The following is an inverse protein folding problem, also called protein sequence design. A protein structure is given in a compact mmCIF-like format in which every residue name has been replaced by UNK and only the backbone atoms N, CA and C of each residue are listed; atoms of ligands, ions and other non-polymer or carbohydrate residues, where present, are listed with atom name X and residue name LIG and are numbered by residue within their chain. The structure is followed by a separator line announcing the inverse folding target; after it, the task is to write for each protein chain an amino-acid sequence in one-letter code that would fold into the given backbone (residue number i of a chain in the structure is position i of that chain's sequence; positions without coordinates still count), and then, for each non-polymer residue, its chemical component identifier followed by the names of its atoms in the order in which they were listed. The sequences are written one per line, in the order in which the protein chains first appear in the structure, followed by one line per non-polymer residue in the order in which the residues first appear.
data_IF_015675459241
#
_entry.id   IF_015675459241
#
_cell.length_a   1.000
_cell.length_b   1.000
_cell.length_c   1.000
_cell.angle_alpha   90.00
_cell.angle_beta   90.00
_cell.angle_gamma   90.00
#
_symmetry.space_group_name_H-M   'P 1'
#
loop_
_entity.id
_entity.type
_entity.pdbx_description
1 polymer ?
#
# COMPACT_ATOMS: atom_id res chain seq x y z
N UNK A 1 23.15 -7.83 20.84
CA UNK A 1 22.93 -7.94 20.31
C UNK A 1 21.09 -8.15 19.94
N UNK A 2 20.93 -8.88 21.27
CA UNK A 2 19.36 -8.93 21.17
C UNK A 2 17.97 -7.49 21.38
N UNK A 3 19.34 -6.47 22.31
CA UNK A 3 18.22 -5.40 23.20
C UNK A 3 18.46 -4.54 21.76
N UNK A 4 19.34 -4.53 20.34
CA UNK A 4 18.48 -3.59 19.46
C UNK A 4 17.53 -3.89 18.75
N UNK A 5 18.05 -5.80 18.32
CA UNK A 5 16.99 -6.37 17.34
C UNK A 5 15.66 -6.16 18.40
N UNK A 6 15.20 -6.22 19.36
CA UNK A 6 13.71 -6.25 20.17
C UNK A 6 13.49 -4.72 19.82
N UNK A 7 14.56 -3.46 20.15
CA UNK A 7 14.04 -2.41 20.12
C UNK A 7 13.65 -2.06 18.76
N UNK A 8 14.12 -2.14 17.96
CA UNK A 8 13.60 -2.14 16.53
C UNK A 8 12.45 -2.92 15.78
N UNK A 9 12.03 -4.19 16.68
CA UNK A 9 10.74 -4.53 16.04
C UNK A 9 9.76 -3.79 16.67
N UNK A 10 10.06 -3.65 17.77
CA UNK A 10 8.43 -2.60 18.41
C UNK A 10 8.37 -1.40 18.07
N UNK A 11 9.66 -0.78 17.64
CA UNK A 11 10.06 0.74 17.04
C UNK A 11 9.00 0.68 15.46
N UNK A 12 8.86 -0.65 15.09
CA UNK A 12 8.73 -1.12 13.45
C UNK A 12 6.87 -1.39 13.59
N UNK A 13 6.83 -2.23 14.97
CA UNK A 13 4.99 -2.60 14.81
C UNK A 13 4.65 -0.78 15.37
N UNK A 14 4.90 -0.33 15.87
CA UNK A 14 4.51 0.79 16.12
C UNK A 14 4.36 1.84 15.00
N UNK A 15 5.56 1.97 14.03
CA UNK A 15 5.08 2.54 12.81
C UNK A 15 4.16 2.27 12.36
N UNK A 16 4.59 0.81 11.90
CA UNK A 16 3.25 0.55 10.75
C UNK A 16 1.62 0.19 11.90
N UNK A 17 1.86 0.54 13.16
CA UNK A 17 -0.03 0.98 13.90
C UNK A 17 -0.18 1.84 13.48
N UNK A 18 0.57 2.89 13.60
CA UNK A 18 0.33 4.59 13.15
C UNK A 18 -0.05 4.49 11.67
N UNK A 19 0.86 3.83 10.65
CA UNK A 19 0.93 4.12 9.63
C UNK A 19 -0.98 3.52 9.18
N UNK A 20 -0.95 2.41 9.72
CA UNK A 20 -2.91 1.37 9.47
C UNK A 20 -3.65 2.98 9.98
N UNK A 21 -3.57 3.29 10.69
CA UNK A 21 -4.36 4.19 11.67
C UNK A 21 -4.61 5.53 10.94
N UNK A 22 -3.32 6.16 10.39
CA UNK A 22 -3.03 7.38 9.51
C UNK A 22 -3.60 7.20 7.87
N UNK A 23 -3.61 5.95 7.14
CA UNK A 23 -4.18 5.47 6.31
C UNK A 23 -5.53 5.66 6.54
N UNK A 24 -6.31 4.73 7.01
CA UNK A 24 -7.61 4.34 7.69
C UNK A 24 -7.99 6.02 7.87
N UNK A 25 -7.66 7.04 8.43
CA UNK A 25 -8.46 7.95 8.79
C UNK A 25 -8.83 9.14 7.32
N UNK A 26 -6.98 8.93 6.94
CA UNK A 26 -7.03 9.93 5.63
C UNK A 26 -8.10 9.32 4.40
N UNK A 27 -8.26 7.96 4.40
CA UNK A 27 -9.04 7.39 3.21
C UNK A 27 -10.67 7.73 3.58
N UNK A 28 -10.88 7.76 4.96
CA UNK A 28 -12.19 8.48 6.03
C UNK A 28 -12.04 9.69 5.50
N UNK A 29 -11.15 11.13 5.40
CA UNK A 29 -11.46 11.84 5.45
C UNK A 29 -11.97 11.91 3.89
N UNK A 30 -11.01 11.77 3.38
CA UNK A 30 -10.93 11.88 1.35
C UNK A 30 -11.91 11.21 1.02
N UNK A 31 -13.07 10.97 1.31
CA UNK A 31 -13.99 10.30 0.79
C UNK A 31 -15.60 11.10 1.32
N UNK A 32 -15.23 12.25 1.82
CA UNK A 32 -16.18 13.58 1.93
C UNK A 32 -15.84 14.37 0.05
N UNK A 33 -14.60 14.62 -0.16
CA UNK A 33 -14.25 14.89 -1.47
C UNK A 33 -14.78 14.36 -2.47
N UNK A 34 -14.35 14.83 -3.73
CA UNK A 34 -14.60 14.47 -4.75
C UNK A 34 -13.55 13.84 -5.37
N UNK A 35 -13.70 12.75 -6.31
CA UNK A 35 -13.19 11.48 -6.62
C UNK A 35 -11.37 12.09 -7.17
N UNK A 36 -11.34 12.97 -7.18
CA UNK A 36 -10.22 12.98 -7.88
C UNK A 36 -8.93 13.33 -6.72
N UNK A 37 -9.42 13.52 -5.51
CA UNK A 37 -8.51 13.75 -4.23
C UNK A 37 -8.09 12.27 -3.50
N UNK A 38 -9.27 11.75 -3.83
CA UNK A 38 -8.99 10.26 -3.23
C UNK A 38 -7.51 9.85 -4.61
N UNK A 39 -7.78 9.43 -5.41
CA UNK A 39 -7.28 9.49 -6.62
C UNK A 39 -5.44 10.41 -6.23
N UNK A 40 -5.32 11.66 -6.20
CA UNK A 40 -4.47 12.14 -5.81
C UNK A 40 -3.36 11.82 -4.51
N UNK A 41 -4.54 11.25 -3.57
CA UNK A 41 -3.31 10.40 -2.53
C UNK A 41 -3.15 9.09 -2.75
N UNK A 42 -3.75 8.22 -3.19
CA UNK A 42 -3.24 7.01 -3.98
C UNK A 42 -1.81 7.35 -4.92
N UNK A 43 -1.79 8.63 -6.25
CA UNK A 43 -0.70 9.02 -6.73
C UNK A 43 0.45 8.95 -6.09
N UNK A 44 -0.18 9.95 -4.64
CA UNK A 44 0.99 10.57 -3.74
C UNK A 44 1.85 8.99 -3.29
N UNK A 45 1.14 8.02 -3.04
CA UNK A 45 1.40 7.17 -2.58
C UNK A 45 2.63 5.72 -3.21
N UNK A 46 2.00 6.15 -4.59
CA UNK A 46 3.09 5.42 -5.27
C UNK A 46 4.33 6.38 -6.01
N UNK A 47 4.43 7.35 -6.04
CA UNK A 47 5.17 8.37 -6.61
C UNK A 47 6.20 8.13 -4.91
N UNK A 48 6.01 8.51 -4.02
CA UNK A 48 6.27 8.03 -2.74
C UNK A 48 7.77 7.00 -2.88
N UNK A 49 6.64 5.43 -3.48
CA UNK A 49 7.47 4.80 -3.53
C UNK A 49 8.26 4.40 -4.60
N UNK A 50 7.93 5.13 -5.88
CA UNK A 50 9.26 5.31 -6.84
C UNK A 50 10.49 5.99 -6.52
N UNK A 51 10.21 7.36 -5.52
CA UNK A 51 11.27 7.63 -4.63
C UNK A 51 12.12 7.67 -4.24
N UNK A 52 11.52 6.85 -3.12
CA UNK A 52 12.28 5.65 -2.04
C UNK A 52 13.05 5.12 -2.79
N UNK A 53 13.24 3.75 -4.03
CA UNK A 53 13.55 3.45 -4.91
C UNK A 53 14.76 3.84 -5.37
N UNK A 54 14.55 4.83 -6.41
CA UNK A 54 15.59 6.07 -6.88
C UNK A 54 16.40 6.15 -5.43
N UNK A 55 16.20 6.51 -4.87
CA UNK A 55 17.31 7.00 -3.53
C UNK A 55 18.21 6.04 -3.40
N UNK A 56 17.27 4.78 -3.32
CA UNK A 56 17.82 3.16 -2.81
C UNK A 56 19.34 3.34 -3.76
N UNK A 57 18.61 3.32 -5.34
CA UNK A 57 19.82 2.81 -6.48
C UNK A 57 21.17 4.22 -5.78
N UNK A 58 20.23 5.60 -5.89
CA UNK A 58 21.48 6.14 -5.93
C UNK A 58 22.54 6.48 -4.68
N UNK A 59 22.05 6.25 -3.38
CA UNK A 59 22.91 6.01 -2.25
C UNK A 59 23.67 4.48 -2.51
N UNK A 60 23.18 3.67 -2.78
CA UNK A 60 24.13 2.43 -3.33
C UNK A 60 25.34 2.91 -4.46
N UNK A 61 24.77 2.86 -5.73
CA UNK A 61 25.74 3.86 -6.36
C UNK A 61 26.89 5.31 -6.14
N UNK A 62 26.31 5.72 -5.33
CA UNK A 62 27.32 7.07 -4.60
C UNK A 62 27.97 7.15 -3.46
N UNK A 63 27.42 6.01 -2.85
CA UNK A 63 28.38 5.60 -1.33
C UNK A 63 28.52 4.42 -0.87
N UNK A 64 28.86 3.53 -1.88
CA UNK A 64 29.14 1.70 -1.36
C UNK A 64 29.57 1.25 0.02
N UNK A 65 30.20 2.17 0.50
CA UNK A 65 30.97 2.36 1.90
C UNK A 65 30.90 2.68 3.04
N UNK A 66 30.20 4.08 2.94
CA UNK A 66 29.74 4.50 3.60
C UNK A 66 28.24 4.64 4.38
N UNK A 67 27.96 3.74 4.99
CA UNK A 67 26.71 2.94 5.13
C UNK A 67 26.29 4.23 6.93
N UNK A 68 27.23 5.22 7.32
CA UNK A 68 26.86 6.36 8.22
C UNK A 68 26.41 7.38 7.35
N UNK A 69 27.06 7.64 6.16
CA UNK A 69 26.63 8.70 5.80
C UNK A 69 25.17 8.56 4.79
N UNK A 70 25.12 7.28 4.11
CA UNK A 70 23.59 7.17 4.06
C UNK A 70 22.11 6.76 4.23
N UNK A 71 22.75 6.32 6.55
CA UNK A 71 21.70 6.56 6.78
C UNK A 71 21.41 7.98 7.45
N UNK A 72 22.35 8.84 7.87
CA UNK A 72 22.10 10.02 8.16
C UNK A 72 21.57 10.90 7.01
N UNK A 73 21.74 10.62 5.46
CA UNK A 73 21.02 11.23 4.20
C UNK A 73 18.99 10.63 4.44
N UNK A 74 19.59 9.54 4.65
CA UNK A 74 17.80 8.99 4.73
C UNK A 74 16.79 9.73 5.97
N UNK A 75 17.01 9.76 7.29
CA UNK A 75 16.81 10.25 8.24
C UNK A 75 16.80 12.20 7.64
N UNK A 76 17.73 12.58 7.34
CA UNK A 76 17.03 13.80 7.21
C UNK A 76 16.41 14.22 5.81
N UNK A 77 16.11 13.31 4.52
CA UNK A 77 15.20 13.58 3.70
C UNK A 77 13.89 13.22 4.77
N UNK A 78 13.63 12.03 5.56
CA UNK A 78 12.53 11.96 6.24
C UNK A 78 11.96 13.04 7.07
N UNK A 79 12.95 13.58 7.86
CA UNK A 79 12.55 15.02 8.89
C UNK A 79 11.80 15.68 7.92
N UNK A 80 12.59 16.29 6.71
CA UNK A 80 12.14 17.42 6.17
C UNK A 80 11.08 16.93 5.39
N UNK A 81 10.81 16.08 5.49
CA UNK A 81 9.55 15.28 4.22
C UNK A 81 7.80 15.66 5.85
N UNK A 82 8.52 15.00 6.17
CA UNK A 82 7.60 15.31 8.04
C UNK A 82 7.36 16.43 8.21
N UNK A 83 7.80 17.32 8.41
CA UNK A 83 7.65 18.74 8.39
C UNK A 83 7.16 19.15 7.55
N UNK A 84 7.28 18.66 6.03
CA UNK A 84 6.50 19.62 5.16
C UNK A 84 5.30 18.67 5.41
N UNK A 85 5.32 17.97 5.51
CA UNK A 85 3.86 16.81 6.03
C UNK A 85 2.77 17.59 6.58
N UNK A 86 3.96 18.32 7.55
CA UNK A 86 3.17 18.76 9.10
C UNK A 86 2.76 19.87 8.34
N UNK A 87 3.15 20.66 8.01
CA UNK A 87 3.11 22.06 7.69
C UNK A 87 1.94 22.35 6.48
N UNK A 88 1.57 21.35 5.82
CA UNK A 88 0.82 20.81 4.55
C UNK A 88 -0.53 20.84 4.78
N UNK A 89 -0.92 19.51 5.99
CA UNK A 89 -1.60 19.04 7.05
C UNK A 89 -2.55 20.65 7.81
N UNK A 90 -1.67 21.16 8.15
CA UNK A 90 -1.48 22.31 9.19
C UNK A 90 -2.53 23.64 8.18
N UNK A 91 -2.03 23.77 7.21
CA UNK A 91 -2.24 24.51 5.90
C UNK A 91 -3.58 24.23 5.22
N UNK A 92 -3.98 22.95 5.15
CA UNK A 92 -5.10 21.84 4.48
C UNK A 92 -6.19 22.14 5.61
N UNK A 93 -6.09 22.20 6.96
CA UNK A 93 -7.60 22.38 7.76
C UNK A 93 -7.87 24.01 8.06
N UNK A 94 -6.95 24.78 7.42
CA UNK A 94 -7.57 26.21 7.19
C UNK A 94 -8.66 26.77 6.14
N UNK A 95 -8.41 25.83 5.23
CA UNK A 95 -8.63 26.21 3.78
C UNK A 95 -10.38 26.02 3.88
N UNK A 96 -10.79 27.17 3.22
CA UNK A 96 -12.33 27.21 3.11
C UNK A 96 -13.01 26.27 2.43
N UNK A 97 -12.27 25.77 1.05
CA UNK A 97 -12.64 24.73 0.28
C UNK A 97 -12.19 23.07 1.44
N UNK A 98 -11.28 22.66 2.37
CA UNK A 98 -11.72 21.59 3.27
C UNK A 98 -12.56 21.85 4.16
N UNK A 99 -13.11 23.22 4.92
CA UNK A 99 -14.32 23.75 5.69
C UNK A 99 -15.44 23.03 4.79
N UNK A 100 -15.92 23.56 3.74
CA UNK A 100 -16.62 23.35 3.10
C UNK A 100 -17.37 21.70 2.45
N UNK A 101 -16.17 20.91 2.45
CA UNK A 101 -16.53 19.40 1.77
C UNK A 101 -16.87 18.75 3.05
N UNK A 102 -16.07 18.67 4.28
CA UNK A 102 -16.16 18.16 6.19
C UNK A 102 -17.00 19.01 6.39
N UNK A 103 -17.60 19.75 6.28
CA UNK A 103 -19.14 20.47 7.35
C UNK A 103 -20.63 19.86 6.15
N UNK A 104 -20.18 19.65 4.79
CA UNK A 104 -21.50 18.95 4.41
C UNK A 104 -21.89 17.61 4.67
N UNK A 105 -20.73 17.25 4.57
CA UNK A 105 -20.10 15.42 4.92
C UNK A 105 -21.08 15.16 6.31
N UNK A 106 -20.70 16.36 7.25
CA UNK A 106 -21.23 16.28 8.62
C UNK A 106 -22.62 16.23 8.57
N UNK A 107 -23.32 17.27 7.79
CA UNK A 107 -24.57 17.88 7.47
C UNK A 107 -25.17 16.51 7.19
N UNK A 108 -24.87 15.77 6.06
CA UNK A 108 -25.39 14.52 5.68
C UNK A 108 -25.16 13.26 6.07
N UNK A 109 -24.39 13.35 7.38
CA UNK A 109 -24.48 12.52 8.43
C UNK A 109 -25.34 12.42 10.03
N UNK A 110 -25.33 14.01 9.83
CA UNK A 110 -26.25 14.38 10.96
C UNK A 110 -27.94 14.14 10.64
N UNK A 111 -28.03 14.61 9.54
CA UNK A 111 -29.25 14.42 9.01
C UNK A 111 -30.12 12.78 8.92
N UNK A 112 -29.12 11.90 8.75
CA UNK A 112 -29.25 10.19 8.49
C UNK A 112 -28.55 9.93 9.66
N UNK A 113 -28.60 10.31 11.07
CA UNK A 113 -28.44 9.82 12.35
C UNK A 113 -26.84 8.75 12.37
N UNK A 114 -26.33 8.96 11.34
CA UNK A 114 -24.93 8.17 10.79
C UNK A 114 -23.73 8.80 11.30
N UNK A 115 -23.44 9.79 12.61
CA UNK A 115 -22.67 10.37 13.41
C UNK A 115 -21.46 9.51 13.87
N UNK A 116 -22.55 8.70 14.43
CA UNK A 116 -21.71 7.37 15.02
C UNK A 116 -22.07 6.01 14.60
N UNK A 117 -21.46 5.14 13.55
CA UNK A 117 -22.00 4.65 12.81
C UNK A 117 -22.66 3.03 13.41
N UNK A 118 -23.56 2.90 13.70
CA UNK A 118 -24.80 1.83 14.36
C UNK A 118 -23.99 0.46 13.76
N UNK A 119 -23.92 -0.49 14.32
CA UNK A 119 -23.33 -2.10 13.42
C UNK A 119 -24.31 -2.24 11.94
N UNK A 120 -25.55 -2.08 12.68
CA UNK A 120 -26.56 -2.29 11.07
C UNK A 120 -25.54 -1.28 10.19
N UNK A 121 -25.54 0.01 10.09
CA UNK A 121 -25.41 1.16 9.05
C UNK A 121 -23.52 0.61 8.61
N UNK A 122 -23.03 -0.22 9.71
CA UNK A 122 -21.39 -0.71 9.11
C UNK A 122 -22.05 -1.72 8.18
N UNK A 123 -22.79 -2.82 8.40
CA UNK A 123 -23.55 -3.87 7.27
C UNK A 123 -24.08 -3.13 6.13
N UNK A 124 -24.55 -2.37 5.95
CA UNK A 124 -25.30 -1.24 5.26
C UNK A 124 -24.18 -0.87 4.16
N UNK A 125 -23.28 -0.15 4.84
CA UNK A 125 -21.93 0.24 3.95
C UNK A 125 -21.39 -1.42 3.52
N UNK A 126 -20.81 -1.90 3.76
CA UNK A 126 -20.35 -2.95 3.73
C UNK A 126 -21.16 -3.65 2.00
N UNK A 127 -22.25 -3.84 2.57
CA UNK A 127 -23.36 -4.49 1.32
C UNK A 127 -23.27 -3.44 0.10
N UNK A 128 -23.32 -2.12 0.81
CA UNK A 128 -23.37 -1.25 -0.71
C UNK A 128 -22.17 -1.18 -1.45
N UNK A 129 -20.92 -1.28 -0.93
CA UNK A 129 -19.56 -1.20 -1.82
C UNK A 129 -18.85 -2.74 -1.37
N UNK A 130 -19.66 -3.53 -1.62
CA UNK A 130 -18.74 -5.12 -1.08
C UNK A 130 -17.64 -5.55 -2.21
N UNK A 131 -18.06 -5.35 -3.61
CA UNK A 131 -17.49 -5.56 -4.88
C UNK A 131 -16.26 -4.62 -4.88
N UNK A 132 -16.49 -3.59 -4.94
CA UNK A 132 -15.17 -2.49 -4.74
C UNK A 132 -13.89 -3.03 -3.37
N UNK A 133 -14.60 -3.60 -2.16
CA UNK A 133 -13.85 -4.00 -1.26
C UNK A 133 -12.98 -5.23 -1.52
N UNK A 134 -13.64 -6.19 -1.79
CA UNK A 134 -13.04 -7.67 -2.64
C UNK A 134 -11.80 -7.15 -3.85
N UNK A 135 -12.32 -5.76 -4.50
CA UNK A 135 -11.23 -5.71 -5.61
C UNK A 135 -10.12 -5.24 -4.96
N UNK A 136 -10.35 -4.44 -3.90
CA UNK A 136 -9.04 -3.64 -3.31
C UNK A 136 -8.31 -4.94 -2.97
N UNK A 137 -9.03 -5.85 -1.87
CA UNK A 137 -8.13 -7.20 -1.08
C UNK A 137 -7.61 -7.65 -2.28
N UNK A 138 -8.30 -8.41 -3.10
CA UNK A 138 -7.71 -9.20 -4.45
C UNK A 138 -6.53 -8.41 -4.89
N UNK A 139 -6.75 -7.22 -5.11
CA UNK A 139 -5.15 -6.41 -5.83
C UNK A 139 -4.13 -6.42 -4.94
N UNK A 140 -4.64 -6.03 -3.64
CA UNK A 140 -3.40 -6.13 -2.92
C UNK A 140 -2.41 -7.52 -2.51
N UNK A 141 -3.59 -8.36 -1.53
CA UNK A 141 -3.89 -9.37 -1.74
C UNK A 141 -2.39 -10.37 -2.81
N UNK A 142 -3.03 -10.15 -4.64
CA UNK A 142 -1.99 -10.80 -5.25
C UNK A 142 -0.44 -9.82 -5.67
N UNK A 143 -0.94 -8.50 -5.58
CA UNK A 143 0.53 -8.11 -5.12
C UNK A 143 1.57 -8.43 -4.26
N UNK A 144 1.06 -8.98 -3.21
CA UNK A 144 1.73 -8.77 -1.53
C UNK A 144 2.55 -10.19 -1.68
N UNK A 145 1.81 -10.92 -2.74
CA UNK A 145 2.19 -12.40 -2.50
C UNK A 145 2.79 -12.72 -3.52
N UNK A 146 3.56 -12.04 -4.26
CA UNK A 146 4.26 -11.93 -5.44
C UNK A 146 5.18 -10.82 -5.10
N UNK A 147 4.90 -9.54 -4.90
CA UNK A 147 5.88 -8.45 -4.80
C UNK A 147 6.40 -7.81 -3.10
N UNK A 148 7.64 -7.97 -2.44
CA UNK A 148 8.74 -8.45 -3.26
C UNK A 148 9.24 -9.47 -2.94
N UNK A 149 8.73 -10.15 -2.41
CA UNK A 149 9.11 -11.38 -1.46
C UNK A 149 9.75 -12.78 -2.54
N UNK A 150 8.48 -13.04 -3.12
CA UNK A 150 8.91 -14.06 -4.46
C UNK A 150 9.92 -13.85 -5.78
N UNK A 151 9.59 -12.16 -6.07
CA UNK A 151 10.30 -11.68 -7.27
C UNK A 151 11.68 -11.48 -6.89
N UNK A 152 12.25 -11.29 -5.51
CA UNK A 152 13.50 -10.99 -5.43
C UNK A 152 14.53 -12.19 -4.66
N UNK A 153 14.27 -13.26 -5.33
CA UNK A 153 14.60 -14.54 -4.88
C UNK A 153 14.48 -15.20 -6.63
N UNK A 154 14.16 -13.93 -7.26
CA UNK A 154 14.41 -14.68 -9.17
C UNK A 154 15.77 -14.02 -9.45
N UNK A 155 16.31 -14.85 -9.31
CA UNK A 155 18.12 -14.63 -10.08
C UNK A 155 18.99 -15.67 -10.73
N UNK A 156 19.47 -14.26 -11.73
CA UNK A 156 19.67 -14.80 -13.26
C UNK A 156 21.25 -15.61 -12.95
N UNK A 157 21.61 -16.52 -13.26
CA UNK A 157 22.34 -17.70 -13.32
C UNK A 157 23.83 -16.99 -13.96
N UNK A 158 23.55 -15.89 -14.80
CA UNK A 158 24.97 -15.20 -15.57
C UNK A 158 24.45 -14.57 -16.42
N UNK A 159 25.21 -13.94 -17.61
CA UNK A 159 25.07 -13.85 -18.96
C UNK A 159 24.96 -14.61 -19.93
N UNK A 160 23.73 -15.17 -20.03
CA UNK A 160 23.61 -16.11 -21.15
C UNK A 160 23.22 -17.76 -20.14
N UNK A 161 22.82 -17.74 -18.80
CA UNK A 161 22.42 -19.23 -18.74
C UNK A 161 20.96 -19.18 -18.21
N UNK A 162 20.00 -19.90 -17.96
CA UNK A 162 19.31 -20.28 -17.38
C UNK A 162 18.45 -19.73 -16.44
N UNK A 163 17.65 -18.41 -15.86
CA UNK A 163 16.89 -18.14 -14.96
C UNK A 163 16.80 -19.55 -13.40
N UNK A 164 16.97 -19.05 -12.38
CA UNK A 164 17.03 -19.62 -11.54
C UNK A 164 16.33 -19.28 -9.97
N UNK A 165 15.90 -19.59 -8.84
CA UNK A 165 15.29 -18.86 -7.96
C UNK A 165 16.50 -18.94 -6.68
N UNK A 166 17.11 -17.86 -6.13
CA UNK A 166 17.24 -18.08 -5.10
C UNK A 166 16.43 -18.41 -3.81
N UNK A 167 15.20 -18.44 -4.14
CA UNK A 167 14.60 -18.77 -3.04
C UNK A 167 14.77 -20.26 -2.32
N UNK A 168 14.83 -21.26 -4.02
CA UNK A 168 15.10 -22.66 -3.56
C UNK A 168 16.23 -23.45 -4.57
N UNK A 169 17.05 -23.81 -4.27
CA UNK A 169 18.01 -24.63 -4.69
C UNK A 169 17.55 -25.93 -5.23
N UNK A 170 16.59 -26.25 -5.02
CA UNK A 170 15.79 -27.79 -4.51
C UNK A 170 14.61 -27.86 -5.07
N UNK A 171 14.11 -26.88 -5.88
CA UNK A 171 13.03 -26.56 -6.87
C UNK A 171 12.29 -27.73 -7.65
N UNK A 172 11.46 -28.04 -7.65
CA UNK A 172 10.93 -29.04 -8.68
C UNK A 172 10.12 -28.64 -9.56
N UNK A 173 9.51 -27.66 -9.49
CA UNK A 173 8.81 -26.60 -10.95
C UNK A 173 9.84 -26.19 -11.54
N UNK A 174 9.65 -26.47 -12.93
CA UNK A 174 10.47 -25.99 -14.32
C UNK A 174 10.36 -24.61 -14.26
N UNK A 175 11.35 -24.26 -14.79
CA UNK A 175 11.71 -22.64 -15.00
C UNK A 175 10.95 -22.22 -16.86
N UNK A 176 9.81 -21.98 -16.61
CA UNK A 176 8.87 -21.88 -18.05
C UNK A 176 9.60 -20.58 -18.89
N UNK A 177 10.12 -19.28 -18.49
CA UNK A 177 10.73 -18.11 -18.74
C UNK A 177 11.76 -17.75 -18.42
N UNK A 178 12.69 -18.68 -19.68
CA UNK A 178 14.51 -17.92 -19.18
C UNK A 178 14.77 -16.55 -19.91
N UNK A 179 13.80 -15.92 -20.61
CA UNK A 179 14.17 -14.70 -21.16
C UNK A 179 13.71 -13.58 -20.45
N UNK A 180 15.01 -12.63 -19.97
CA UNK A 180 14.64 -11.68 -18.55
C UNK A 180 13.77 -10.38 -19.10
N UNK A 181 13.30 -10.62 -20.16
CA UNK A 181 12.21 -9.32 -21.11
C UNK A 181 11.06 -9.68 -20.76
N UNK A 182 10.30 -11.07 -20.24
CA UNK A 182 9.36 -11.62 -20.06
C UNK A 182 9.13 -11.24 -18.44
N UNK A 183 10.22 -11.22 -18.02
CA UNK A 183 10.28 -11.11 -16.38
C UNK A 183 9.89 -9.61 -16.25
N UNK A 184 10.42 -8.71 -16.67
CA UNK A 184 10.74 -7.47 -16.57
C UNK A 184 8.97 -6.96 -17.29
N UNK A 185 8.70 -7.05 -18.43
CA UNK A 185 6.94 -6.88 -18.48
C UNK A 185 6.27 -7.41 -17.88
N UNK A 186 6.23 -8.38 -17.83
CA UNK A 186 5.13 -9.24 -16.16
C UNK A 186 5.22 -8.07 -15.09
N UNK A 187 6.43 -7.70 -14.84
CA UNK A 187 6.34 -6.48 -13.28
C UNK A 187 6.11 -5.29 -13.77
N UNK A 188 6.33 -5.01 -14.91
CA UNK A 188 5.39 -3.35 -15.38
C UNK A 188 3.81 -3.86 -15.60
N UNK A 189 3.77 -4.57 -15.89
CA UNK A 189 1.94 -5.00 -16.03
C UNK A 189 1.24 -5.47 -14.95
N UNK A 190 2.02 -5.85 -13.99
CA UNK A 190 1.85 -6.01 -12.85
C UNK A 190 1.49 -4.93 -12.06
N UNK A 191 2.58 -4.01 -12.00
CA UNK A 191 2.58 -2.85 -11.35
C UNK A 191 1.86 -1.69 -11.64
N UNK A 192 1.94 -1.63 -13.14
CA UNK A 192 0.51 -0.96 -13.87
C UNK A 192 -0.55 -0.97 -13.00
N UNK A 193 -1.28 -2.56 -13.53
CA UNK A 193 -2.42 -2.86 -13.52
C UNK A 193 -3.15 -2.46 -11.81
N UNK A 194 -2.13 -3.35 -11.01
CA UNK A 194 -2.30 -3.06 -9.41
C UNK A 194 -2.09 -1.68 -8.87
N UNK A 195 -1.45 -0.68 -9.51
CA UNK A 195 -1.31 0.65 -9.06
C UNK A 195 -3.02 1.08 -9.95
N UNK A 196 -3.18 1.14 -11.27
CA UNK A 196 -4.65 1.92 -11.82
C UNK A 196 -5.73 0.97 -10.91
N UNK A 197 -5.59 -0.41 -11.05
CA UNK A 197 -7.02 -1.12 -10.54
C UNK A 197 -6.96 -0.78 -8.57
N UNK A 198 -6.26 -0.65 -8.47
CA UNK A 198 -6.40 -0.10 -6.73
C UNK A 198 -6.49 1.06 -6.90
N UNK A 199 -6.26 1.85 -7.29
CA UNK A 199 -6.93 3.61 -7.52
C UNK A 199 -8.42 3.76 -7.73
N UNK A 200 -8.40 3.41 -8.89
CA UNK A 200 -10.33 2.92 -9.09
C UNK A 200 -11.08 2.25 -8.20
N UNK A 201 -10.73 1.10 -7.63
CA UNK A 201 -11.13 0.75 -6.23
C UNK A 201 -11.71 1.48 -5.19
N UNK A 202 -10.44 2.05 -4.86
CA UNK A 202 -10.67 2.91 -3.41
C UNK A 202 -11.44 4.32 -3.95
N UNK A 203 -11.10 5.05 -5.11
CA UNK A 203 -11.68 6.00 -5.54
C UNK A 203 -13.51 5.72 -5.68
N UNK A 204 -13.91 4.51 -6.41
CA UNK A 204 -15.24 3.96 -6.17
C UNK A 204 -16.12 3.63 -4.69
N UNK A 205 -15.40 2.94 -4.32
CA UNK A 205 -15.73 2.34 -2.55
C UNK A 205 -16.60 3.75 -2.10
N UNK A 206 -16.31 4.57 -1.63
CA UNK A 206 -16.74 5.57 -1.25
C UNK A 206 -18.12 6.61 -1.77
N UNK A 207 -18.30 6.26 -2.99
CA UNK A 207 -19.02 6.89 -3.88
C UNK A 207 -20.13 5.80 -4.44
N UNK A 208 -19.96 4.43 -4.27
CA UNK A 208 -21.38 3.40 -4.22
C UNK A 208 -22.26 3.51 -3.25
N UNK A 209 -22.27 4.28 -2.40
CA UNK A 209 -23.18 4.34 -1.09
C UNK A 209 -23.40 5.57 -0.42
N UNK A 210 -24.65 5.75 0.09
CA UNK A 210 -24.90 7.08 0.48
C UNK A 210 -23.72 8.09 0.89
N UNK A 211 -24.10 9.49 0.84
CA UNK A 211 -22.55 10.87 1.23
C UNK A 211 -22.51 10.12 2.66
N UNK A 212 -23.97 9.91 3.63
CA UNK A 212 -23.66 9.73 5.14
C UNK A 212 -22.48 8.51 5.42
N UNK A 213 -22.67 7.98 4.92
CA UNK A 213 -21.76 6.20 4.96
C UNK A 213 -20.25 6.41 4.21
N UNK A 214 -20.48 7.53 2.93
CA UNK A 214 -19.06 7.35 2.19
C UNK A 214 -18.08 7.73 3.18
N UNK A 215 -17.90 8.33 4.44
CA UNK A 215 -16.73 7.92 5.15
C UNK A 215 -15.98 6.70 5.78
N UNK A 216 -17.22 6.12 6.23
CA UNK A 216 -17.29 4.59 6.71
C UNK A 216 -16.79 3.44 5.55
N UNK A 217 -17.19 4.22 4.13
CA UNK A 217 -16.86 3.02 2.97
C UNK A 217 -15.49 3.45 3.10
N UNK A 218 -14.63 4.54 2.80
CA UNK A 218 -13.39 4.95 2.78
C UNK A 218 -12.46 4.31 3.69
N UNK A 219 -13.35 4.23 5.22
CA UNK A 219 -12.32 3.77 6.09
C UNK A 219 -12.54 2.38 5.66
N UNK A 220 -13.47 1.33 5.38
CA UNK A 220 -14.07 0.50 5.42
C UNK A 220 -12.66 -0.10 4.11
N UNK A 221 -12.49 0.23 3.00
CA UNK A 221 -11.79 0.32 1.84
C UNK A 221 -10.51 0.71 2.25
N UNK A 222 -10.04 1.14 3.08
CA UNK A 222 -8.47 1.03 3.70
C UNK A 222 -8.32 -0.45 4.90
N UNK A 223 -9.06 -0.40 5.47
CA UNK A 223 -8.86 -1.62 6.12
C UNK A 223 -9.16 -2.87 5.09
N UNK A 224 -9.87 -3.58 4.05
CA UNK A 224 -9.61 -4.06 3.21
C UNK A 224 -8.30 -4.06 2.41
N UNK A 225 -7.72 -2.94 1.81
CA UNK A 225 -6.54 -2.89 1.65
C UNK A 225 -5.02 -3.59 2.46
N UNK A 226 -5.53 -3.15 4.01
CA UNK A 226 -4.72 -3.86 5.02
C UNK A 226 -4.17 -4.65 5.27
N UNK A 227 -5.76 -5.54 5.39
CA UNK A 227 -6.08 -7.17 5.23
C UNK A 227 -5.45 -7.71 3.82
N UNK A 228 -5.82 -7.31 2.86
CA UNK A 228 -5.15 -7.54 1.36
C UNK A 228 -3.83 -7.74 2.01
N UNK A 229 -2.79 -6.83 1.91
CA UNK A 229 -1.31 -6.59 2.25
C UNK A 229 -1.03 -7.97 3.13
N UNK A 230 -1.49 -7.88 4.51
CA UNK A 230 -1.05 -9.12 5.65
C UNK A 230 -1.76 -10.09 4.57
N UNK A 231 -2.17 -10.51 4.69
CA UNK A 231 -2.91 -12.00 3.97
C UNK A 231 -1.86 -12.15 2.46
N UNK A 232 -1.58 -11.62 2.20
CA UNK A 232 -0.91 -11.92 0.99
C UNK A 232 1.41 -12.08 1.23
N UNK A 233 1.38 -11.09 2.57
CA UNK A 233 2.69 -11.80 2.75
C UNK A 233 2.72 -13.11 3.58
N UNK A 234 1.44 -12.69 4.52
CA UNK A 234 1.44 -14.45 4.89
C UNK A 234 1.17 -15.59 4.32
N UNK A 235 0.95 -15.25 2.60
CA UNK A 235 0.71 -16.31 1.55
C UNK A 235 2.24 -16.83 0.84
N UNK A 236 3.02 -15.81 0.92
CA UNK A 236 4.19 -15.61 0.52
C UNK A 236 4.78 -17.19 1.02
N UNK A 237 4.86 -18.04 2.63
CA UNK A 237 5.18 -18.99 2.58
C UNK A 237 5.21 -20.41 1.94
N UNK A 238 3.56 -20.49 1.39
CA UNK A 238 2.79 -21.49 0.99
C UNK A 238 2.97 -21.15 -0.78
N UNK A 239 2.89 -20.45 -1.22
CA UNK A 239 4.04 -20.29 -2.64
C UNK A 239 5.76 -20.76 -2.68
N UNK A 240 6.11 -20.69 -1.56
CA UNK A 240 7.44 -21.11 -1.51
C UNK A 240 7.64 -22.87 -1.22
N UNK A 241 6.90 -23.05 -0.48
CA UNK A 241 6.57 -24.72 -0.32
C UNK A 241 6.15 -25.16 -1.55
N UNK A 242 4.66 -24.88 -2.26
CA UNK A 242 4.38 -24.77 -3.19
C UNK A 242 5.03 -25.24 -4.46
N UNK A 243 6.20 -24.13 -4.88
CA UNK A 243 7.22 -23.94 -5.46
C UNK A 243 8.60 -25.48 -5.34
N UNK A 244 8.70 -25.76 -3.99
CA UNK A 244 9.38 -26.65 -3.90
C UNK A 244 8.95 -28.51 -3.63
N UNK A 245 7.35 -28.39 -3.24
CA UNK A 245 6.80 -29.85 -3.07
C UNK A 245 5.77 -30.41 -4.43
N UNK A 246 5.27 -29.40 -5.78
CA UNK A 246 4.47 -29.74 -6.25
C UNK A 246 4.88 -29.52 -7.78
N UNK A 247 6.05 -30.63 -7.71
CA UNK A 247 6.34 -31.17 -9.57
C UNK A 247 6.30 -31.73 -10.00
#
# INVERSE_FOLDING_TARGET
MGWFYVVTMIIIVVLNASNGLYQNSVFGLTADFPAAYTNALIVGNNVCGTFISLLAILTIVAFPSDYKLVALIYFSIVLAVLILCGVSLLTLTKLDFYKYFLEKGNEARAAEHATRPSLRQFYETFKGCWKQLISVFLVFFVTLAVFPAVMAGITPNGKGEPWNSGISKDRVMAVWFKNEWFFIIGNVVMAYTSGYFSSLAMMYAPRVVHSSLAKTAGMASALFLITGLMCGVAFVPVIIRMVNTMG
#
